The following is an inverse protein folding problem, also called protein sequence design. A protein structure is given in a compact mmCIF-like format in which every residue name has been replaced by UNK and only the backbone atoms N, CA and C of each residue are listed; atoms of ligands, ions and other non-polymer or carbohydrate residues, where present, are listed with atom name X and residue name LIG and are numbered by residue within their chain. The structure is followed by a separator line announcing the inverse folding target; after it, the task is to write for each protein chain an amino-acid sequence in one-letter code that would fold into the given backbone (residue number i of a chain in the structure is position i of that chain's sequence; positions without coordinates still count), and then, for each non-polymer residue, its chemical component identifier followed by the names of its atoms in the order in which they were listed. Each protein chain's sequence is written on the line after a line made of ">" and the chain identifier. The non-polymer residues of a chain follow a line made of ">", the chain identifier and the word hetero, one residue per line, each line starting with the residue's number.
data_IF_408481737969
#
_entry.id   IF_408481737969
#
_cell.length_a   1.000
_cell.length_b   1.000
_cell.length_c   1.000
_cell.angle_alpha   90.00
_cell.angle_beta   90.00
_cell.angle_gamma   90.00
#
_symmetry.space_group_name_H-M   'P 1'
#
loop_
_entity.id
_entity.type
_entity.pdbx_description
1 polymer ?
#
# COMPACT_ATOMS: atom_id res chain seq x y z
N UNK A 1 -31.22 11.27 -30.51
CA UNK A 1 -32.06 11.97 -29.17
C UNK A 1 -30.88 11.80 -28.17
N UNK A 2 -29.92 13.58 -28.15
CA UNK A 2 -28.80 13.46 -27.51
C UNK A 2 -28.97 13.38 -25.81
N UNK A 3 -29.15 12.68 -24.85
CA UNK A 3 -29.29 12.43 -23.74
C UNK A 3 -27.94 13.14 -23.32
N UNK A 4 -28.32 14.84 -22.66
CA UNK A 4 -27.52 15.85 -22.13
C UNK A 4 -26.58 14.79 -21.24
N UNK A 5 -25.17 14.17 -20.85
CA UNK A 5 -24.34 14.34 -19.70
C UNK A 5 -24.78 15.46 -18.33
N UNK A 6 -25.67 15.21 -18.18
CA UNK A 6 -25.41 15.77 -16.47
C UNK A 6 -23.94 15.60 -16.18
N UNK A 7 -23.15 16.68 -15.66
CA UNK A 7 -21.72 16.76 -15.53
C UNK A 7 -21.89 15.63 -14.35
N UNK A 8 -21.25 14.41 -14.25
CA UNK A 8 -20.98 13.89 -13.66
C UNK A 8 -20.03 14.24 -12.24
N UNK A 9 -20.68 14.25 -11.07
CA UNK A 9 -19.95 15.12 -9.69
C UNK A 9 -18.69 14.07 -9.31
N UNK A 10 -17.34 14.99 -9.87
CA UNK A 10 -16.19 14.26 -9.50
C UNK A 10 -16.14 14.03 -8.21
N UNK A 11 -15.63 12.44 -7.95
CA UNK A 11 -15.17 11.71 -7.00
C UNK A 11 -14.07 12.55 -6.53
N UNK A 12 -14.32 12.72 -5.06
CA UNK A 12 -13.19 13.72 -4.71
C UNK A 12 -12.47 15.23 -5.57
N UNK A 13 -13.30 15.30 -6.42
CA UNK A 13 -12.71 16.74 -7.23
C UNK A 13 -12.01 16.09 -8.36
N UNK A 14 -11.68 14.67 -8.88
CA UNK A 14 -10.66 14.16 -9.61
C UNK A 14 -11.51 12.91 -10.73
N UNK A 15 -12.43 12.10 -10.36
CA UNK A 15 -13.02 11.26 -11.05
C UNK A 15 -13.80 11.15 -11.40
N UNK A 16 -14.34 10.62 -12.56
CA UNK A 16 -15.87 10.59 -12.83
C UNK A 16 -16.13 9.03 -13.36
N UNK A 17 -17.34 8.99 -12.30
CA UNK A 17 -17.88 7.32 -12.99
C UNK A 17 -19.07 7.55 -14.40
N UNK A 18 -18.04 6.97 -15.38
CA UNK A 18 -18.99 7.26 -16.50
C UNK A 18 -19.74 5.80 -16.73
N UNK A 19 -19.05 4.78 -15.67
CA UNK A 19 -19.45 3.27 -16.02
C UNK A 19 -21.55 3.09 -16.25
N UNK A 20 -21.90 2.34 -16.93
CA UNK A 20 -23.48 2.47 -17.21
C UNK A 20 -24.10 1.65 -16.66
N UNK A 21 -23.60 1.17 -15.99
CA UNK A 21 -24.10 0.00 -14.59
C UNK A 21 -24.22 0.30 -13.45
N UNK A 22 -24.66 -0.20 -12.62
CA UNK A 22 -24.86 0.48 -11.20
C UNK A 22 -23.80 -0.43 -10.48
N UNK A 23 -22.32 0.67 -10.38
CA UNK A 23 -21.51 0.39 -8.87
C UNK A 23 -21.78 0.47 -7.59
N UNK A 24 -22.82 1.16 -7.36
CA UNK A 24 -23.16 0.96 -5.94
C UNK A 24 -25.16 0.85 -5.63
N UNK A 25 -25.22 0.20 -4.15
CA UNK A 25 -26.29 0.15 -4.02
C UNK A 25 -26.42 -0.29 -2.61
N UNK A 26 -28.01 -0.28 -1.87
CA UNK A 26 -28.02 -0.46 -0.84
C UNK A 26 -28.69 -1.70 -0.12
N UNK A 27 -28.37 -1.71 0.96
CA UNK A 27 -28.97 -3.19 1.50
C UNK A 27 -29.37 -2.87 2.60
N UNK A 28 -30.15 -2.33 3.02
CA UNK A 28 -30.95 -1.85 4.17
C UNK A 28 -30.15 -0.54 4.35
N UNK A 29 -29.80 0.05 5.44
CA UNK A 29 -29.24 0.94 5.83
C UNK A 29 -27.63 1.45 5.20
N UNK A 30 -27.44 0.13 4.69
CA UNK A 30 -25.71 0.04 3.84
C UNK A 30 -25.53 0.28 2.86
N UNK A 31 -24.70 1.08 2.61
CA UNK A 31 -23.98 1.16 1.05
C UNK A 31 -22.98 0.04 0.72
N UNK A 32 -23.17 -0.28 -0.54
CA UNK A 32 -22.10 -1.31 -0.72
C UNK A 32 -21.94 -0.51 -2.22
N UNK A 33 -20.63 -0.95 -2.38
CA UNK A 33 -19.55 -1.02 -4.35
C UNK A 33 -19.85 -2.22 -4.40
N UNK A 34 -19.52 -2.47 -5.45
CA UNK A 34 -18.61 -3.12 -6.66
C UNK A 34 -17.08 -3.42 -5.81
N UNK A 35 -16.27 -4.04 -6.37
CA UNK A 35 -14.68 -4.33 -5.75
C UNK A 35 -14.15 -3.42 -6.40
N UNK A 36 -14.12 -3.17 -7.68
CA UNK A 36 -13.44 -2.63 -8.91
C UNK A 36 -13.96 -0.74 -8.35
N UNK A 37 -15.48 -0.57 -8.38
CA UNK A 37 -15.36 1.27 -8.05
C UNK A 37 -14.78 1.38 -6.37
N UNK A 38 -14.98 0.58 -6.10
CA UNK A 38 -14.20 0.44 -4.35
C UNK A 38 -12.65 1.04 -4.16
N UNK A 39 -12.15 0.38 -5.30
CA UNK A 39 -10.60 0.58 -5.40
C UNK A 39 -10.08 1.45 -6.17
N UNK A 40 -10.92 1.72 -7.13
CA UNK A 40 -10.91 3.10 -8.35
C UNK A 40 -11.21 4.03 -7.13
N UNK A 41 -12.28 4.10 -6.19
CA UNK A 41 -12.55 5.61 -5.53
C UNK A 41 -11.58 5.90 -4.18
N UNK A 42 -11.25 4.54 -3.77
CA UNK A 42 -9.70 4.97 -2.48
C UNK A 42 -8.77 5.54 -3.17
N UNK A 43 -8.47 4.34 -3.98
CA UNK A 43 -7.23 5.33 -5.12
C UNK A 43 -6.93 6.73 -4.99
N UNK A 44 -8.21 7.31 -5.73
CA UNK A 44 -8.36 9.00 -5.55
C UNK A 44 -8.52 9.24 -4.48
N UNK A 45 -9.49 8.52 -3.34
CA UNK A 45 -9.57 9.69 -1.93
C UNK A 45 -7.91 9.55 -1.27
N UNK A 46 -7.01 8.67 -1.65
CA UNK A 46 -5.50 8.80 -1.32
C UNK A 46 -4.79 10.01 -2.19
N UNK A 47 -5.37 10.19 -3.09
CA UNK A 47 -4.78 11.24 -4.38
C UNK A 47 -5.06 12.46 -3.88
N UNK A 48 -6.17 13.02 -3.52
CA UNK A 48 -6.84 13.91 -3.88
C UNK A 48 -7.72 14.29 -2.35
N UNK A 49 -8.20 13.61 -1.24
CA UNK A 49 -9.01 13.84 -0.26
C UNK A 49 -7.62 14.53 0.72
N UNK A 50 -7.89 16.28 1.04
CA UNK A 50 -7.34 16.49 1.92
C UNK A 50 -7.12 16.14 3.47
N UNK A 51 -8.12 15.67 3.62
CA UNK A 51 -8.38 14.98 5.04
C UNK A 51 -7.50 14.05 4.88
N UNK A 52 -7.82 12.67 4.22
CA UNK A 52 -6.47 12.11 3.96
C UNK A 52 -5.25 11.87 4.03
N UNK A 53 -4.85 12.98 3.16
CA UNK A 53 -3.56 13.21 3.12
C UNK A 53 -2.95 14.27 4.50
N UNK A 54 -3.90 15.11 5.11
CA UNK A 54 -3.37 15.43 6.55
C UNK A 54 -3.28 14.30 7.84
N UNK A 55 -3.55 13.16 7.17
CA UNK A 55 -3.86 11.98 8.37
C UNK A 55 -2.62 11.30 7.70
N UNK A 56 -2.58 10.77 6.73
CA UNK A 56 -1.50 10.15 6.25
C UNK A 56 -0.60 10.96 5.00
N UNK A 57 0.26 11.72 6.40
CA UNK A 57 1.65 11.80 5.07
C UNK A 57 1.90 11.46 3.72
N UNK A 58 2.26 10.22 3.76
CA UNK A 58 2.96 9.32 3.15
C UNK A 58 2.32 9.19 1.36
N UNK A 59 0.46 9.54 1.61
CA UNK A 59 -0.08 9.99 0.55
C UNK A 59 0.15 11.03 -0.29
N UNK A 60 0.99 12.30 0.34
CA UNK A 60 1.23 13.74 -0.15
C UNK A 60 2.19 13.51 -1.44
N UNK A 61 1.38 14.41 -2.03
CA UNK A 61 1.98 14.13 -3.54
C UNK A 61 1.53 13.14 -4.62
N UNK A 62 0.60 12.31 -3.99
CA UNK A 62 0.66 10.82 -5.07
C UNK A 62 -0.76 11.70 -6.02
N UNK A 63 -0.45 11.37 -7.03
CA UNK A 63 -1.69 11.67 -8.32
C UNK A 63 -1.77 10.08 -8.84
N UNK A 64 -2.99 10.46 -9.45
CA UNK A 64 -3.62 9.32 -10.38
C UNK A 64 -3.60 9.66 -12.04
N UNK A 65 -3.02 9.20 -13.25
CA UNK A 65 -2.48 9.06 -14.48
C UNK A 65 -4.18 9.48 -15.38
N UNK A 66 -4.37 10.51 -15.84
CA UNK A 66 -5.54 10.71 -16.82
C UNK A 66 -6.31 10.21 -17.17
N UNK A 67 -6.05 8.97 -18.20
CA UNK A 67 -6.90 7.80 -17.81
C UNK A 67 -7.72 7.19 -17.37
N UNK A 68 -7.34 7.18 -15.91
CA UNK A 68 -8.00 6.69 -14.66
C UNK A 68 -8.77 7.91 -13.96
N UNK A 69 -8.97 8.76 -14.84
CA UNK A 69 -9.80 10.01 -14.69
C UNK A 69 -11.35 9.28 -14.66
N UNK A 70 -11.51 8.29 -15.54
CA UNK A 70 -12.19 7.61 -16.40
C UNK A 70 -12.91 6.46 -15.20
N UNK A 71 -13.66 6.06 -14.47
CA UNK A 71 -14.00 4.50 -13.64
C UNK A 71 -14.32 3.55 -14.77
N UNK A 72 -14.71 3.64 -16.02
CA UNK A 72 -14.76 2.61 -16.92
C UNK A 72 -13.52 2.23 -17.50
N UNK A 73 -12.55 2.76 -18.17
CA UNK A 73 -11.27 3.03 -18.35
C UNK A 73 -10.31 2.32 -16.90
N UNK A 74 -10.29 2.92 -15.93
CA UNK A 74 -9.94 1.63 -14.99
C UNK A 74 -10.60 0.28 -14.82
N UNK A 75 -12.00 0.53 -15.01
CA UNK A 75 -12.42 -0.76 -14.54
C UNK A 75 -12.04 -2.11 -15.79
N UNK A 76 -11.62 -1.38 -17.08
CA UNK A 76 -11.61 -2.25 -18.10
C UNK A 76 -9.87 -3.25 -17.55
N UNK A 77 -9.12 -1.83 -17.51
CA UNK A 77 -7.85 -2.60 -16.57
C UNK A 77 -8.07 -3.21 -15.60
N UNK A 78 -8.61 -3.38 -14.70
CA UNK A 78 -9.46 -4.41 -13.50
C UNK A 78 -9.48 -5.48 -14.14
N UNK A 79 -10.35 -5.23 -14.78
CA UNK A 79 -10.97 -6.63 -15.44
C UNK A 79 -9.82 -7.56 -15.94
N UNK A 80 -9.00 -7.27 -16.25
CA UNK A 80 -7.37 -7.99 -17.23
C UNK A 80 -6.48 -8.21 -15.71
N UNK A 81 -6.32 -7.66 -14.92
CA UNK A 81 -5.49 -7.73 -13.77
C UNK A 81 -5.51 -7.85 -12.34
N UNK A 82 -6.95 -7.98 -12.23
CA UNK A 82 -7.43 -8.46 -10.63
C UNK A 82 -7.72 -9.86 -10.33
N UNK A 83 -6.83 -9.66 -8.79
CA UNK A 83 -6.94 -11.05 -7.99
C UNK A 83 -7.82 -10.70 -7.47
N UNK A 84 -9.01 -11.70 -6.39
CA UNK A 84 -10.05 -11.49 -5.67
C UNK A 84 -8.67 -11.64 -3.93
N UNK A 85 -8.94 -10.99 -3.33
CA UNK A 85 -8.41 -10.68 -2.02
C UNK A 85 -6.85 -9.71 -2.26
N UNK A 86 -6.55 -9.53 -3.47
CA UNK A 86 -5.14 -8.87 -3.62
C UNK A 86 -5.60 -6.91 -3.45
N UNK A 87 -4.62 -6.57 -3.18
CA UNK A 87 -4.40 -5.08 -2.97
C UNK A 87 -3.56 -4.21 -4.26
N UNK A 88 -3.93 -3.50 -4.52
CA UNK A 88 -3.88 -2.39 -5.25
C UNK A 88 -2.72 -1.52 -5.13
N UNK A 89 -1.48 -1.69 -5.31
CA UNK A 89 0.03 -1.46 -5.28
C UNK A 89 0.68 -0.18 -6.45
N UNK A 90 1.20 0.77 -5.96
CA UNK A 90 2.31 1.65 -6.63
C UNK A 90 3.66 2.23 -6.88
N UNK A 91 3.93 1.37 -5.73
CA UNK A 91 5.20 1.47 -4.67
C UNK A 91 6.54 0.79 -4.94
N UNK A 92 5.68 -1.06 -5.52
CA UNK A 92 6.91 -2.02 -5.63
C UNK A 92 7.23 -1.72 -6.70
N UNK A 93 7.16 -1.27 -7.89
CA UNK A 93 6.83 -1.76 -9.36
C UNK A 93 8.03 -0.68 -9.42
N UNK A 94 8.15 0.69 -9.10
CA UNK A 94 9.02 1.82 -9.05
C UNK A 94 9.37 2.87 -8.00
N UNK A 95 10.54 2.10 -7.34
CA UNK A 95 10.61 2.58 -5.68
C UNK A 95 10.00 4.41 -5.95
N UNK A 96 9.67 4.96 -5.01
CA UNK A 96 9.36 6.80 -4.88
C UNK A 96 8.30 7.04 -5.11
N UNK A 97 7.50 6.41 -6.53
CA UNK A 97 6.85 6.36 -7.26
C UNK A 97 5.54 7.03 -6.25
N UNK A 98 5.07 8.37 -7.43
CA UNK A 98 4.06 8.90 -6.68
C UNK A 98 2.41 9.30 -7.35
N UNK A 99 2.42 8.32 -8.62
CA UNK A 99 1.71 8.46 -9.59
C UNK A 99 0.65 6.94 -9.84
N UNK A 100 -0.41 6.74 -9.79
CA UNK A 100 -1.43 5.47 -9.93
C UNK A 100 -1.34 5.81 -11.46
N UNK A 101 -1.16 4.60 -12.30
CA UNK A 101 -1.18 4.17 -13.44
C UNK A 101 -1.46 2.67 -13.48
N UNK A 102 -1.74 2.32 -15.13
CA UNK A 102 -1.30 1.10 -15.61
C UNK A 102 -0.23 0.43 -15.12
N UNK A 103 0.94 1.33 -15.92
CA UNK A 103 2.72 0.99 -15.92
C UNK A 103 3.30 0.77 -14.57
N UNK A 104 2.68 1.75 -13.53
CA UNK A 104 2.92 1.92 -12.55
C UNK A 104 2.46 1.05 -11.30
N UNK A 105 1.41 0.86 -11.00
CA UNK A 105 0.66 -0.64 -10.84
C UNK A 105 0.27 -1.17 -10.91
N UNK A 106 0.41 -2.29 -9.79
CA UNK A 106 0.12 -4.10 -9.64
C UNK A 106 -0.60 -4.38 -8.07
N UNK A 107 -1.74 -5.21 -8.67
CA UNK A 107 -2.28 -6.24 -7.83
C UNK A 107 -1.10 -6.79 -6.87
N UNK A 108 -1.07 -7.12 -6.00
CA UNK A 108 -0.43 -7.87 -5.09
C UNK A 108 -1.07 -8.69 -3.55
N UNK A 109 -0.75 -10.07 -3.20
CA UNK A 109 -0.74 -10.14 -2.47
C UNK A 109 -0.98 -9.19 -1.05
N UNK A 110 -2.59 -9.68 -0.24
CA UNK A 110 -2.58 -8.42 0.75
C UNK A 110 -1.06 -9.19 1.63
N UNK A 111 -0.76 -9.81 1.78
CA UNK A 111 0.31 -10.56 2.98
C UNK A 111 1.60 -9.67 2.29
N UNK A 112 2.04 -9.36 1.23
CA UNK A 112 3.42 -8.80 0.32
C UNK A 112 2.94 -7.09 1.09
N UNK A 113 1.81 -6.63 0.84
CA UNK A 113 1.26 -5.57 0.47
C UNK A 113 1.74 -5.29 2.49
N UNK A 114 0.96 -6.01 3.81
CA UNK A 114 1.13 -6.08 4.81
C UNK A 114 2.92 -5.95 5.47
N UNK A 115 3.62 -6.63 4.53
CA UNK A 115 4.76 -6.89 4.82
C UNK A 115 5.47 -5.40 4.57
N UNK A 116 5.23 -4.93 3.42
CA UNK A 116 6.25 -3.55 2.64
C UNK A 116 6.25 -2.46 4.00
N UNK A 117 4.51 -2.76 5.05
CA UNK A 117 4.43 -1.07 5.28
C UNK A 117 4.75 -1.26 7.13
N UNK A 118 5.14 -2.70 7.21
CA UNK A 118 5.98 -2.77 9.15
C UNK A 118 6.91 -2.13 9.23
N UNK A 119 7.25 -1.10 8.08
CA UNK A 119 8.85 -0.57 8.99
C UNK A 119 8.98 1.09 8.92
N UNK A 120 7.77 1.36 9.39
CA UNK A 120 7.70 3.01 10.11
C UNK A 120 8.38 3.52 11.39
N UNK A 121 9.16 4.46 11.04
CA UNK A 121 9.42 5.17 12.80
C UNK A 121 8.24 4.88 13.62
N UNK A 122 8.10 4.32 14.96
CA UNK A 122 7.23 4.34 15.74
C UNK A 122 6.92 6.11 16.07
N UNK A 123 5.58 5.86 16.98
CA UNK A 123 5.05 7.29 17.32
C UNK A 123 6.07 7.36 18.93
N UNK A 124 6.84 6.40 19.34
CA UNK A 124 7.71 6.81 20.39
C UNK A 124 9.15 6.94 19.83
N UNK A 125 9.56 7.16 18.70
CA UNK A 125 10.63 7.87 18.20
C UNK A 125 11.37 6.92 17.79
N UNK A 126 11.48 5.71 18.07
CA UNK A 126 12.31 4.54 18.16
C UNK A 126 12.38 3.90 16.76
N UNK A 127 12.83 3.23 16.03
CA UNK A 127 13.10 2.92 14.61
C UNK A 127 12.14 1.48 14.66
N UNK A 128 11.54 0.90 13.26
CA UNK A 128 11.00 -0.09 13.12
C UNK A 128 11.88 -1.50 13.85
N UNK A 129 11.23 -2.48 14.27
CA UNK A 129 11.88 -3.36 15.15
C UNK A 129 12.11 -3.26 16.87
N UNK A 130 12.66 -2.02 17.02
CA UNK A 130 13.41 -2.22 17.86
C UNK A 130 12.33 -1.61 19.30
N UNK A 131 12.45 -2.18 20.73
CA UNK A 131 11.50 -1.58 21.54
C UNK A 131 12.46 -1.75 22.60
N UNK A 132 11.81 -0.39 23.60
CA UNK A 132 12.83 0.07 24.96
C UNK A 132 12.29 -1.29 26.04
N UNK A 133 13.03 -1.96 26.61
CA UNK A 133 12.98 -2.37 27.45
C UNK A 133 12.56 -2.07 28.99
N UNK A 134 11.22 -3.15 29.67
CA UNK A 134 10.86 -2.67 30.62
C UNK A 134 11.79 -2.39 31.93
N UNK A 135 12.50 -3.81 31.95
CA UNK A 135 13.30 -4.68 33.17
C UNK A 135 14.92 -3.82 32.90
N UNK A 136 15.11 -3.85 31.71
CA UNK A 136 16.48 -3.58 31.64
C UNK A 136 17.29 -1.84 30.81
N UNK A 137 18.50 -1.46 31.28
CA UNK A 137 18.67 -0.32 30.08
C UNK A 137 19.54 -0.89 28.74
N UNK A 138 18.14 -1.79 28.03
CA UNK A 138 18.29 -2.41 26.96
C UNK A 138 17.36 -2.07 25.94
N UNK A 139 17.56 -2.35 24.99
CA UNK A 139 16.19 -2.47 23.44
C UNK A 139 16.32 -3.78 23.12
N UNK A 140 15.03 -4.23 23.32
CA UNK A 140 14.85 -5.78 22.50
C UNK A 140 14.36 -5.11 20.91
N UNK A 141 14.80 -6.42 20.27
CA UNK A 141 14.16 -6.13 18.95
C UNK A 141 13.33 -7.21 18.67
N UNK A 142 12.44 -7.12 17.76
CA UNK A 142 11.12 -7.85 17.71
C UNK A 142 10.91 -7.86 16.27
N UNK A 143 10.30 -8.46 15.26
CA UNK A 143 9.60 -8.55 14.03
C UNK A 143 8.59 -9.70 13.68
N UNK A 144 7.46 -9.20 13.32
CA UNK A 144 6.00 -9.79 13.23
C UNK A 144 5.89 -10.89 12.17
N UNK A 145 6.00 -12.39 12.28
CA UNK A 145 5.44 -12.94 11.20
C UNK A 145 3.88 -13.90 11.49
N UNK A 146 3.73 -13.73 10.21
CA UNK A 146 2.59 -14.09 10.21
C UNK A 146 1.28 -14.40 12.12
N UNK A 147 1.31 -12.82 12.25
CA UNK A 147 0.44 -12.71 12.92
C UNK A 147 1.74 -12.68 14.42
N UNK A 148 2.60 -13.24 14.63
CA UNK A 148 3.19 -13.78 15.75
C UNK A 148 4.20 -12.64 16.15
N UNK A 149 4.72 -12.31 17.09
CA UNK A 149 5.94 -11.56 17.15
C UNK A 149 7.09 -11.96 18.12
N UNK A 150 8.27 -12.38 17.00
CA UNK A 150 9.04 -13.14 17.18
C UNK A 150 9.87 -12.20 17.94
N UNK A 151 11.10 -12.30 19.49
CA UNK A 151 12.15 -11.81 19.68
C UNK A 151 13.04 -12.56 19.01
N UNK A 152 14.32 -11.33 18.72
CA UNK A 152 15.23 -11.27 17.97
C UNK A 152 16.85 -11.60 18.99
N UNK A 153 16.48 -10.91 19.88
CA UNK A 153 17.15 -10.32 21.06
C UNK A 153 17.44 -8.77 21.76
N UNK A 154 18.17 -8.94 22.52
CA UNK A 154 18.16 -7.47 23.46
C UNK A 154 19.68 -6.54 23.22
N UNK A 155 19.62 -5.69 22.78
CA UNK A 155 20.90 -4.72 22.69
C UNK A 155 21.11 -3.53 22.87
N UNK A 156 22.38 -2.84 23.34
CA UNK A 156 22.25 -1.96 24.15
C UNK A 156 21.77 -0.13 23.96
N UNK A 157 21.52 -0.19 22.37
CA UNK A 157 21.10 0.76 22.01
C UNK A 157 19.86 0.66 20.95
N UNK A 158 18.74 1.59 20.52
CA UNK A 158 17.94 1.29 19.43
C UNK A 158 18.34 1.08 17.72
N UNK A 159 19.34 1.39 17.60
CA UNK A 159 20.02 1.45 15.99
C UNK A 159 20.49 -0.18 15.84
N UNK A 160 21.13 -0.58 16.33
CA UNK A 160 21.61 -2.38 16.75
C UNK A 160 20.43 -3.25 16.51
N UNK A 161 19.35 -3.03 17.24
CA UNK A 161 18.09 -3.55 17.60
C UNK A 161 17.30 -3.70 16.31
N UNK A 162 16.81 -2.35 15.56
CA UNK A 162 17.16 -2.11 14.05
C UNK A 162 17.71 -2.50 13.51
N UNK A 163 18.87 -2.69 13.33
CA UNK A 163 19.66 -3.21 12.31
C UNK A 163 19.21 -4.74 12.15
N UNK A 164 19.12 -5.65 14.00
CA UNK A 164 19.09 -7.11 13.78
C UNK A 164 17.50 -7.29 12.82
N UNK A 165 16.61 -6.37 13.29
CA UNK A 165 15.25 -6.46 12.70
C UNK A 165 15.46 -6.58 10.96
N UNK A 166 15.96 -5.66 10.77
CA UNK A 166 16.18 -4.95 9.13
C UNK A 166 16.63 -6.41 8.69
N UNK A 167 17.89 -6.94 9.34
CA UNK A 167 18.73 -8.28 8.54
C UNK A 167 17.72 -8.93 8.60
N UNK A 168 16.78 -9.74 9.90
CA UNK A 168 15.73 -10.50 9.90
C UNK A 168 14.82 -10.32 8.94
N UNK A 169 14.06 -8.99 8.32
CA UNK A 169 13.17 -8.56 7.61
C UNK A 169 13.65 -9.21 5.72
N UNK A 170 15.04 -9.07 5.65
CA UNK A 170 15.34 -8.97 4.31
C UNK A 170 15.81 -10.40 4.31
N UNK A 171 16.20 -11.15 5.03
CA UNK A 171 15.95 -12.89 5.17
C UNK A 171 14.72 -13.02 4.74
N UNK A 172 13.51 -12.95 5.47
CA UNK A 172 12.04 -13.17 5.16
C UNK A 172 11.49 -13.07 4.08
N UNK A 173 12.18 -12.06 3.42
CA UNK A 173 11.72 -11.05 1.53
C UNK A 173 12.02 -12.06 0.57
N UNK A 174 13.03 -12.99 0.82
CA UNK A 174 13.00 -14.13 0.22
C UNK A 174 11.91 -15.31 0.03
N UNK A 175 10.91 -15.09 0.97
CA UNK A 175 9.85 -16.22 0.89
C UNK A 175 8.98 -15.46 -0.15
N UNK A 176 9.07 -14.89 -0.38
CA UNK A 176 8.55 -14.11 -1.40
C UNK A 176 8.53 -13.54 -2.85
N UNK A 177 10.28 -14.28 -3.28
CA UNK A 177 10.50 -14.40 -4.53
C UNK A 177 10.12 -15.07 -6.04
N UNK A 178 9.26 -15.84 -5.63
CA UNK A 178 8.23 -16.90 -6.41
C UNK A 178 7.35 -15.86 -6.87
N UNK A 179 6.47 -15.92 -5.60
CA UNK A 179 5.24 -14.66 -5.95
C UNK A 179 5.57 -13.66 -6.61
N UNK A 180 6.71 -12.86 -6.26
CA UNK A 180 7.04 -11.83 -6.97
C UNK A 180 7.20 -12.10 -8.59
N UNK A 181 8.09 -12.58 -8.66
CA UNK A 181 8.76 -13.15 -10.07
C UNK A 181 7.17 -13.91 -10.72
N UNK A 182 6.46 -14.72 -10.05
CA UNK A 182 5.31 -15.06 -10.84
C UNK A 182 4.03 -13.74 -11.24
N UNK A 183 4.21 -12.78 -10.56
CA UNK A 183 3.16 -11.34 -10.69
C UNK A 183 3.97 -10.46 -11.52
N UNK A 184 5.38 -10.24 -11.58
CA UNK A 184 6.22 -8.77 -12.44
C UNK A 184 7.46 -9.44 -12.38
N UNK A 185 8.58 -9.18 -13.15
CA UNK A 185 9.92 -9.52 -12.66
C UNK A 185 10.55 -8.48 -12.37
N UNK A 186 10.39 -6.91 -12.22
CA UNK A 186 10.72 -6.48 -11.47
C UNK A 186 10.12 -6.01 -9.85
N UNK A 187 9.19 -7.28 -9.31
CA UNK A 187 8.56 -7.00 -8.00
C UNK A 187 9.21 -7.65 -7.47
N UNK A 188 10.07 -8.31 -6.92
CA UNK A 188 11.16 -8.67 -6.02
C UNK A 188 12.47 -7.81 -5.66
N UNK A 189 12.76 -6.78 -6.79
CA UNK A 189 13.89 -6.09 -6.87
C UNK A 189 13.35 -4.73 -5.95
N UNK A 190 11.87 -4.62 -6.52
CA UNK A 190 10.72 -3.72 -5.91
C UNK A 190 10.82 -3.88 -4.21
N UNK A 191 10.83 -4.71 -4.08
CA UNK A 191 10.17 -5.49 -2.30
C UNK A 191 11.79 -5.13 -1.92
N UNK A 192 13.05 -5.93 -2.21
CA UNK A 192 14.35 -5.23 -1.96
C UNK A 192 14.33 -3.67 -1.74
N UNK A 193 14.59 -3.30 -2.47
CA UNK A 193 14.77 -1.56 -2.54
C UNK A 193 13.56 -1.26 -1.58
N UNK A 194 12.61 -1.50 -1.64
CA UNK A 194 11.55 -1.22 -0.01
C UNK A 194 12.02 -1.17 1.20
N UNK A 195 12.07 -2.46 1.33
CA UNK A 195 13.07 -2.99 2.43
C UNK A 195 14.44 -1.99 2.71
N UNK A 196 15.41 -1.99 2.07
CA UNK A 196 16.50 -1.39 2.18
C UNK A 196 16.32 0.17 2.66
N UNK A 197 15.36 0.88 1.80
CA UNK A 197 15.01 2.10 2.47
C UNK A 197 14.62 2.36 3.69
N UNK A 198 14.31 1.12 4.51
CA UNK A 198 13.74 1.58 5.75
C UNK A 198 15.11 1.25 6.49
N UNK A 199 16.11 0.90 6.12
CA UNK A 199 17.35 0.03 6.98
C UNK A 199 17.91 2.04 7.79
N UNK A 200 17.57 2.83 6.57
CA UNK A 200 18.57 4.08 6.77
C UNK A 200 17.14 5.30 7.32
N UNK A 201 16.24 4.84 7.49
CA UNK A 201 14.74 5.66 8.87
C UNK A 201 15.20 5.81 10.30
N UNK A 202 16.48 5.60 10.48
CA UNK A 202 16.58 6.00 12.19
C UNK A 202 16.90 7.56 12.39
#
# INVERSE_FOLDING_TARGET
>A
MTKQLEALIPVYGFGFNDFPGVVSFLSGKRRFNIKSYQVWRDMIKRCYDKKEQQKRKHYQGCKVCDEWKSFSAFKEWWDLNHVDGWHLDKDLLVPGNKVYSPSTCVFIPQELNTFTTAGNVKKNGLPAGASKSKFKKKFDSYINVNGKRKHLGSFDDAVSAHLEWHKQKTLLAGKFKDVCDQIHPALFSGLIGRIDSMKEAL
#
